data_IF_793563771814
#
_entry.id   IF_793563771814
#
_cell.length_a   1.000
_cell.length_b   1.000
_cell.length_c   1.000
_cell.angle_alpha   90.00
_cell.angle_beta   90.00
_cell.angle_gamma   90.00
#
_symmetry.space_group_name_H-M   'P 1'
#
loop_
_entity.id
_entity.type
_entity.pdbx_description
1 polymer ?
#
# COMPACT_ATOMS: atom_id res chain seq x y z
N UNK A 1 -23.20 16.68 15.45
CA UNK A 1 -21.43 16.54 15.49
C UNK A 1 -20.56 17.21 14.04
N UNK A 2 -19.89 17.54 14.68
CA UNK A 2 -18.34 18.54 14.39
C UNK A 2 -17.69 17.65 13.61
N UNK A 3 -16.18 18.36 13.10
CA UNK A 3 -15.06 18.04 13.13
C UNK A 3 -14.09 18.54 14.09
N UNK A 4 -13.38 17.62 14.73
CA UNK A 4 -12.23 18.02 16.22
C UNK A 4 -11.09 17.88 15.15
N UNK A 5 -10.10 19.15 15.60
CA UNK A 5 -8.70 19.07 14.96
C UNK A 5 -7.88 19.59 16.43
N UNK A 6 -7.60 19.08 17.34
CA UNK A 6 -7.08 18.93 18.77
C UNK A 6 -5.64 19.16 18.59
N UNK A 7 -4.63 18.94 17.81
CA UNK A 7 -3.54 19.04 17.57
C UNK A 7 -2.88 20.54 16.72
N UNK A 8 -1.55 20.62 17.40
CA UNK A 8 -1.18 21.84 16.61
C UNK A 8 -0.99 21.91 15.24
N UNK A 9 -1.54 23.00 14.72
CA UNK A 9 -1.33 23.13 13.24
C UNK A 9 -2.28 21.73 12.58
N UNK A 10 -3.54 21.14 12.97
CA UNK A 10 -3.89 19.66 12.70
C UNK A 10 -5.05 20.41 11.63
N UNK A 11 -5.65 19.75 11.18
CA UNK A 11 -7.04 19.54 10.12
C UNK A 11 -7.60 18.81 10.41
N UNK A 12 -9.42 19.40 10.45
CA UNK A 12 -10.09 17.96 10.32
C UNK A 12 -11.44 18.58 9.85
N UNK A 13 -11.95 17.73 8.85
CA UNK A 13 -13.26 18.03 7.97
C UNK A 13 -13.81 16.92 7.78
N UNK A 14 -15.16 16.77 7.95
CA UNK A 14 -16.58 15.76 7.77
C UNK A 14 -17.37 15.73 9.33
N UNK A 15 -18.11 15.28 9.05
CA UNK A 15 -19.05 15.06 10.28
C UNK A 15 -18.06 13.96 10.97
N UNK A 16 -17.80 13.98 12.47
CA UNK A 16 -16.95 13.37 13.28
C UNK A 16 -15.77 12.83 13.22
N UNK A 17 -14.94 13.87 12.49
CA UNK A 17 -13.53 13.65 11.89
C UNK A 17 -13.04 14.03 13.15
N UNK A 18 -11.64 13.40 13.30
CA UNK A 18 -10.74 13.69 14.81
C UNK A 18 -9.47 13.52 14.76
N UNK A 19 -8.52 14.96 14.98
CA UNK A 19 -7.48 14.53 15.38
C UNK A 19 -6.98 14.74 16.61
N UNK A 20 -6.48 13.82 17.44
CA UNK A 20 -5.89 14.19 18.59
C UNK A 20 -5.15 14.96 18.65
N UNK A 21 -5.07 15.35 20.45
CA UNK A 21 -4.29 16.90 20.90
C UNK A 21 -2.52 16.52 20.32
N UNK A 22 -2.36 15.28 20.62
CA UNK A 22 -0.80 14.85 20.66
C UNK A 22 -0.67 14.34 18.99
N UNK A 23 -1.16 14.48 18.02
CA UNK A 23 -0.85 14.26 16.60
C UNK A 23 -1.06 15.17 15.90
N UNK A 24 0.41 16.12 16.52
CA UNK A 24 0.66 17.58 15.61
C UNK A 24 1.08 17.28 14.09
N UNK A 25 0.53 18.06 13.48
CA UNK A 25 0.22 18.34 12.14
C UNK A 25 -1.14 17.05 11.56
N UNK A 26 -1.36 16.38 12.16
CA UNK A 26 -2.40 15.37 11.96
C UNK A 26 -3.25 16.11 11.10
N UNK A 27 -3.91 15.27 10.29
CA UNK A 27 -4.90 15.53 9.00
C UNK A 27 -5.92 14.53 9.04
N UNK A 28 -6.84 14.20 9.22
CA UNK A 28 -8.51 13.94 9.06
C UNK A 28 -9.53 14.43 8.15
N UNK A 29 -9.47 13.37 6.98
CA UNK A 29 -10.84 14.04 6.35
C UNK A 29 -11.68 12.67 5.91
N UNK A 30 -12.94 13.11 5.74
CA UNK A 30 -13.91 11.78 5.70
C UNK A 30 -14.87 11.75 7.26
N UNK A 31 -15.72 11.59 6.87
CA UNK A 31 -17.10 10.96 8.46
C UNK A 31 -16.31 10.01 9.26
N UNK A 32 -15.67 10.69 10.07
CA UNK A 32 -15.20 9.38 11.31
C UNK A 32 -13.77 9.59 11.52
N UNK A 33 -13.23 9.90 9.97
CA UNK A 33 -11.90 9.91 10.18
C UNK A 33 -11.03 10.06 11.33
N UNK A 34 -10.00 9.33 11.69
CA UNK A 34 -9.18 9.64 12.92
C UNK A 34 -8.00 9.51 12.74
N UNK A 35 -7.37 10.56 13.08
CA UNK A 35 -5.46 10.32 13.75
C UNK A 35 -5.65 10.54 15.22
N UNK A 36 -5.05 9.41 15.52
CA UNK A 36 -5.19 8.80 16.63
C UNK A 36 -3.97 9.61 17.39
N UNK A 37 -3.67 8.81 18.78
CA UNK A 37 -2.45 9.53 19.80
C UNK A 37 -1.05 9.37 19.25
N UNK A 38 -0.38 10.97 19.28
CA UNK A 38 0.87 10.77 19.26
C UNK A 38 1.23 10.16 17.44
N UNK A 39 0.54 9.72 16.71
CA UNK A 39 0.28 9.82 15.45
C UNK A 39 0.74 11.00 14.55
N UNK A 40 1.88 11.69 15.12
CA UNK A 40 2.03 12.75 14.48
C UNK A 40 2.30 12.81 12.60
N UNK A 41 2.46 14.45 12.10
CA UNK A 41 2.10 14.06 10.79
C UNK A 41 1.28 12.95 9.85
N UNK A 42 0.30 12.09 10.79
CA UNK A 42 -0.73 11.40 9.88
C UNK A 42 -1.75 12.00 9.34
N UNK A 43 -1.97 11.60 7.98
CA UNK A 43 -3.00 11.94 7.59
C UNK A 43 -4.07 10.48 6.85
N UNK A 44 -5.07 10.78 7.25
CA UNK A 44 -6.40 9.85 7.36
C UNK A 44 -7.33 10.05 6.16
N UNK A 45 -7.66 9.89 4.98
CA UNK A 45 -8.20 10.45 4.20
C UNK A 45 -9.34 9.41 3.55
N UNK A 46 -10.29 9.48 3.81
CA UNK A 46 -11.68 8.44 3.72
C UNK A 46 -12.60 8.33 4.82
N UNK A 47 -13.70 7.52 4.82
CA UNK A 47 -14.50 7.80 5.73
C UNK A 47 -14.12 6.64 6.60
N UNK A 48 -14.08 6.73 8.22
CA UNK A 48 -13.64 5.50 8.90
C UNK A 48 -11.77 5.28 9.05
N UNK A 49 -11.36 6.23 8.25
CA UNK A 49 -10.19 5.96 8.09
C UNK A 49 -9.56 6.17 9.09
N UNK A 50 -8.10 5.61 9.91
CA UNK A 50 -7.61 5.73 10.84
C UNK A 50 -6.24 5.99 10.86
N UNK A 51 -5.67 6.49 11.70
CA UNK A 51 -4.14 6.32 11.19
C UNK A 51 -3.38 6.08 13.13
N UNK A 52 -2.52 5.75 12.91
CA UNK A 52 -2.25 5.27 14.57
C UNK A 52 -0.52 5.28 14.57
N UNK A 53 0.10 5.55 13.48
CA UNK A 53 1.54 5.47 13.12
C UNK A 53 1.58 7.29 12.60
N UNK A 54 3.11 6.96 12.91
CA UNK A 54 4.34 8.38 12.62
C UNK A 54 3.77 8.62 10.98
N UNK A 55 4.00 9.86 10.92
CA UNK A 55 4.09 9.89 9.20
C UNK A 55 4.21 9.54 8.64
N UNK A 56 2.21 9.12 8.36
CA UNK A 56 1.95 7.82 8.10
C UNK A 56 0.49 7.85 6.96
N UNK A 57 -0.13 7.65 5.94
CA UNK A 57 -1.65 7.76 5.23
C UNK A 57 -2.23 6.62 5.76
N UNK A 58 -3.27 6.51 5.84
CA UNK A 58 -4.43 5.55 5.83
C UNK A 58 -5.25 6.05 4.26
N UNK A 59 -5.06 5.40 3.62
CA UNK A 59 -6.11 5.59 1.98
C UNK A 59 -7.25 5.29 1.47
N UNK A 60 -8.29 5.12 2.27
CA UNK A 60 -9.46 5.16 1.43
C UNK A 60 -10.53 4.89 2.80
N UNK A 61 -11.94 4.38 2.31
CA UNK A 61 -12.81 4.12 3.95
C UNK A 61 -12.12 3.06 4.67
N UNK A 62 -12.65 3.22 5.59
CA UNK A 62 -11.44 2.29 6.33
C UNK A 62 -10.27 1.72 6.91
N UNK A 63 -9.23 2.72 6.01
CA UNK A 63 -8.32 2.32 5.89
C UNK A 63 -7.72 2.26 7.40
N UNK A 64 -6.42 1.51 7.87
CA UNK A 64 -5.85 1.50 9.06
C UNK A 64 -4.21 1.65 8.63
N UNK A 65 -3.50 1.85 8.93
CA UNK A 65 -1.93 2.23 8.83
C UNK A 65 -1.39 0.97 9.82
N UNK A 66 -0.75 0.57 9.62
CA UNK A 66 0.58 -0.59 9.95
C UNK A 66 1.56 -0.47 10.89
N UNK A 67 2.36 0.25 10.57
CA UNK A 67 3.62 0.97 10.62
C UNK A 67 3.88 2.72 10.15
N UNK A 68 5.13 3.18 10.45
CA UNK A 68 5.77 4.97 10.37
C UNK A 68 6.07 4.45 9.21
N UNK A 69 6.22 5.51 8.91
CA UNK A 69 6.34 6.15 6.93
C UNK A 69 6.03 5.83 6.24
N UNK A 70 4.77 4.91 6.42
CA UNK A 70 3.91 4.27 5.60
C UNK A 70 2.53 4.83 4.41
N UNK A 71 1.90 4.32 3.42
CA UNK A 71 0.82 5.02 2.85
C UNK A 71 0.33 3.33 3.05
N UNK A 72 -0.82 3.37 3.52
CA UNK A 72 -1.35 2.12 3.82
C UNK A 72 -2.83 2.24 3.12
N UNK A 73 -3.29 1.27 2.10
CA UNK A 73 -4.53 0.89 1.09
C UNK A 73 -5.53 0.47 1.45
N UNK A 74 -5.07 -0.80 2.43
CA UNK A 74 -5.70 -1.96 3.03
C UNK A 74 -6.79 -1.75 4.09
N UNK A 75 -7.43 -1.91 4.79
CA UNK A 75 -8.40 -1.68 5.05
C UNK A 75 -9.19 -2.83 5.94
N UNK A 76 -9.80 -1.94 7.16
CA UNK A 76 -10.50 -3.54 8.31
C UNK A 76 -11.95 -3.36 8.02
N UNK A 77 -12.76 -4.92 7.70
CA UNK A 77 -13.62 -4.83 6.71
C UNK A 77 -14.53 -4.62 8.19
N UNK A 78 -14.68 -5.28 9.60
CA UNK A 78 -15.13 -4.84 10.75
C UNK A 78 -13.79 -4.71 11.94
N UNK A 79 -14.58 -3.67 12.89
CA UNK A 79 -13.29 -3.69 14.04
C UNK A 79 -13.15 -5.22 14.46
N UNK A 80 -11.51 -5.02 14.72
CA UNK A 80 -11.54 -6.84 15.12
C UNK A 80 -11.23 -7.57 13.91
N UNK A 81 -11.34 -7.32 12.87
CA UNK A 81 -10.78 -8.34 11.89
C UNK A 81 -9.90 -8.33 11.14
N UNK A 82 -9.61 -9.50 10.57
CA UNK A 82 -8.45 -9.09 9.51
C UNK A 82 -8.39 -8.32 8.14
N UNK A 83 -6.99 -7.63 7.70
CA UNK A 83 -7.70 -6.89 6.80
C UNK A 83 -7.38 -7.00 5.54
N UNK A 84 -7.92 -6.99 4.67
CA UNK A 84 -8.94 -6.89 3.43
C UNK A 84 -7.57 -5.75 2.53
N UNK A 85 -7.70 -5.90 1.71
CA UNK A 85 -6.75 -5.17 0.19
C UNK A 85 -7.52 -4.67 -0.97
N UNK A 86 -6.63 -3.14 -1.30
CA UNK A 86 -7.17 -2.88 -2.44
C UNK A 86 -6.24 -3.30 -4.30
N UNK A 87 -6.70 -3.16 -4.97
CA UNK A 87 -5.98 -3.59 -6.21
C UNK A 87 -5.55 -1.94 -6.50
N UNK A 88 -3.97 -1.54 -6.74
CA UNK A 88 -3.44 -0.45 -6.84
C UNK A 88 -3.11 -0.20 -8.45
N UNK A 89 -4.51 0.40 -8.85
CA UNK A 89 -4.20 0.33 -10.81
C UNK A 89 -3.75 1.93 -11.47
N UNK A 90 -3.76 2.21 -12.49
CA UNK A 90 -3.14 3.17 -13.17
C UNK A 90 -1.86 3.42 -12.83
N UNK A 91 -0.97 2.53 -12.82
CA UNK A 91 0.34 2.54 -12.84
C UNK A 91 1.03 2.85 -14.69
N UNK A 92 1.98 3.81 -14.60
CA UNK A 92 3.01 3.50 -15.96
C UNK A 92 4.50 2.76 -14.78
N UNK A 93 4.87 1.91 -16.01
CA UNK A 93 6.27 1.60 -15.89
C UNK A 93 7.20 2.23 -14.82
N UNK A 94 7.41 1.63 -13.90
CA UNK A 94 8.72 2.10 -13.16
C UNK A 94 9.71 1.98 -13.83
N UNK A 95 10.41 3.59 -13.72
CA UNK A 95 11.84 3.73 -14.52
C UNK A 95 13.41 4.13 -13.15
N UNK A 96 12.79 4.47 -12.06
CA UNK A 96 13.89 4.54 -11.07
C UNK A 96 13.72 3.52 -10.17
N UNK A 97 14.81 3.28 -9.24
CA UNK A 97 15.00 2.19 -8.02
C UNK A 97 14.04 2.22 -6.71
N UNK A 98 13.51 3.45 -7.06
CA UNK A 98 12.25 3.42 -5.81
C UNK A 98 10.77 3.21 -6.70
N UNK A 99 10.44 3.10 -7.91
CA UNK A 99 9.54 3.39 -8.47
C UNK A 99 8.80 1.91 -8.34
N UNK A 100 7.33 1.84 -8.11
CA UNK A 100 6.52 1.08 -7.87
C UNK A 100 6.69 -0.14 -9.36
N UNK A 101 6.74 -2.07 -9.33
CA UNK A 101 6.89 -2.30 -10.43
C UNK A 101 5.98 -2.54 -10.67
N UNK A 102 5.05 -2.88 -12.20
CA UNK A 102 4.08 -2.80 -12.54
C UNK A 102 3.71 -4.35 -13.07
N UNK A 103 2.60 -5.14 -12.80
CA UNK A 103 2.75 -6.47 -13.35
C UNK A 103 2.98 -7.20 -14.23
N UNK A 104 2.74 -6.09 -15.33
CA UNK A 104 3.31 -5.92 -17.05
C UNK A 104 5.28 -5.98 -16.51
N UNK A 105 5.45 -5.19 -16.12
CA UNK A 105 7.43 -5.38 -15.98
C UNK A 105 7.82 -6.79 -15.45
N UNK A 106 7.22 -7.35 -14.28
CA UNK A 106 7.20 -8.94 -13.92
C UNK A 106 6.91 -9.87 -14.94
N UNK A 107 5.99 -9.55 -15.75
CA UNK A 107 5.61 -10.91 -16.69
C UNK A 107 6.60 -10.62 -17.73
N UNK A 108 7.37 -9.77 -17.82
CA UNK A 108 8.27 -9.38 -19.06
C UNK A 108 9.99 -10.68 -18.12
N UNK A 109 10.40 -10.09 -17.48
CA UNK A 109 11.35 -11.22 -16.25
C UNK A 109 10.70 -12.45 -16.47
N UNK A 110 9.50 -12.78 -16.21
CA UNK A 110 9.04 -13.82 -15.94
C UNK A 110 9.35 -14.59 -17.71
N UNK A 111 8.79 -14.02 -18.64
CA UNK A 111 8.83 -14.89 -19.65
C UNK A 111 10.48 -14.96 -20.17
N UNK A 112 11.50 -14.16 -19.97
CA UNK A 112 12.85 -14.01 -19.84
C UNK A 112 13.08 -15.27 -19.52
N UNK A 113 13.16 -15.46 -17.83
CA UNK A 113 13.19 -16.90 -17.26
C UNK A 113 13.24 -17.93 -18.02
N UNK A 114 11.25 -18.03 -18.68
CA UNK A 114 10.99 -19.24 -18.87
C UNK A 114 11.88 -19.69 -20.54
N UNK A 115 12.19 -19.04 -20.98
CA UNK A 115 12.87 -18.78 -22.12
C UNK A 115 14.75 -19.60 -21.83
N UNK A 116 15.28 -18.90 -21.01
CA UNK A 116 16.45 -19.74 -20.09
C UNK A 116 15.98 -20.73 -19.86
N UNK A 117 14.65 -21.56 -19.27
CA UNK A 117 14.86 -22.83 -18.38
C UNK A 117 14.59 -23.96 -19.97
N UNK A 118 13.99 -23.12 -20.98
CA UNK A 118 13.34 -24.20 -22.37
C UNK A 118 14.83 -24.07 -23.06
N UNK A 119 16.08 -23.22 -23.18
CA UNK A 119 17.12 -23.37 -23.83
C UNK A 119 18.13 -24.34 -23.19
N UNK A 120 17.54 -24.85 -22.03
CA UNK A 120 18.82 -26.17 -21.23
C UNK A 120 18.16 -27.67 -21.64
N UNK A 121 16.85 -27.83 -22.72
CA UNK A 121 16.24 -28.85 -23.01
C UNK A 121 17.56 -29.51 -24.00
N UNK A 122 18.64 -30.35 -23.53
CA UNK A 122 20.24 -30.73 -24.19
C UNK A 122 19.49 -31.56 -25.28
N UNK A 123 20.56 -31.67 -26.65
CA UNK A 123 20.22 -31.91 -27.77
C UNK A 123 20.67 -33.36 -27.53
N UNK A 124 19.53 -34.21 -28.39
CA UNK A 124 19.83 -35.90 -27.62
C UNK A 124 21.16 -36.30 -28.24
N UNK A 125 21.92 -36.34 -27.24
CA UNK A 125 23.74 -36.88 -27.98
C UNK A 125 23.20 -37.80 -28.83
N UNK A 126 22.98 -37.44 -30.09
CA UNK A 126 23.01 -38.65 -31.34
C UNK A 126 24.51 -39.30 -31.36
N UNK A 127 23.65 -40.73 -30.98
CA UNK A 127 24.55 -41.81 -30.86
C UNK A 127 25.32 -42.42 -31.67
N UNK A 128 26.46 -42.19 -32.28
CA UNK A 128 26.83 -42.67 -33.51
C UNK A 128 26.96 -44.34 -33.78
N UNK A 129 26.06 -44.46 -34.24
CA UNK A 129 25.84 -45.90 -34.44
C UNK A 129 26.92 -46.47 -35.02
N UNK A 130 27.89 -47.21 -34.60
CA UNK A 130 29.08 -47.99 -35.56
C UNK A 130 28.76 -48.76 -36.96
N UNK A 131 29.08 -48.13 -37.85
CA UNK A 131 29.04 -48.59 -39.30
C UNK A 131 29.57 -49.71 -39.20
N UNK A 132 29.93 -51.06 -40.23
CA UNK A 132 30.30 -52.03 -39.59
C UNK A 132 31.80 -52.13 -40.41
#
# INVERSE_FOLDING_TARGET
MGAYAYANASTAAGTAAYVDGSAIYGTAIGNYAKVDKNATEGTALGAKATVTNKNSVALGANSRTTRDNEVYIGYEAEPGKAYKTRVLGGLSDGTRPSDAATVRQVDRVKDSVEQLASGYEYPPCSRSEKVS
#
